data_IF_981180365200
#
_entry.id   IF_981180365200
#
_cell.length_a   1.000
_cell.length_b   1.000
_cell.length_c   1.000
_cell.angle_alpha   90.00
_cell.angle_beta   90.00
_cell.angle_gamma   90.00
#
_symmetry.space_group_name_H-M   'P 1'
#
loop_
_entity.id
_entity.type
_entity.pdbx_description
1 polymer ?
#
# COMPACT_ATOMS: atom_id res chain seq x y z
N UNK A 1 3.39 10.72 -7.39
CA UNK A 1 3.00 11.30 -5.70
C UNK A 1 2.48 9.54 -5.39
N UNK A 2 2.78 9.09 -4.20
CA UNK A 2 2.94 8.04 -4.15
C UNK A 2 1.67 7.68 -2.93
N UNK A 3 0.82 7.01 -3.61
CA UNK A 3 -0.10 6.81 -2.67
C UNK A 3 0.01 6.06 -1.04
N UNK A 4 0.26 6.74 -0.08
CA UNK A 4 -0.06 6.33 1.15
C UNK A 4 -0.97 5.35 1.80
N UNK A 5 -0.62 4.14 1.78
CA UNK A 5 -1.90 3.15 2.46
C UNK A 5 -1.89 3.17 3.86
N UNK A 6 -2.46 3.63 4.97
CA UNK A 6 -2.60 3.69 5.93
C UNK A 6 -3.25 2.86 6.36
N UNK A 7 -2.75 1.47 7.52
CA UNK A 7 -3.56 0.69 7.90
C UNK A 7 -3.89 0.75 9.57
N UNK A 8 -5.00 0.42 10.06
CA UNK A 8 -5.05 0.35 11.75
C UNK A 8 -5.33 -1.10 11.98
N UNK A 9 -5.01 -1.56 12.95
CA UNK A 9 -5.30 -2.54 13.58
C UNK A 9 -5.26 -2.02 15.02
N UNK A 10 -6.19 -2.86 16.06
CA UNK A 10 -5.95 -2.82 17.04
C UNK A 10 -4.88 -3.78 17.55
N UNK A 11 -4.45 -4.07 19.15
CA UNK A 11 -3.87 -4.45 19.78
C UNK A 11 -4.39 -5.37 20.63
N UNK A 12 -3.52 -6.61 19.79
CA UNK A 12 -4.63 -7.49 21.12
C UNK A 12 -4.51 -7.65 22.46
N UNK A 13 -3.45 -6.99 23.05
CA UNK A 13 -3.26 -7.44 24.41
C UNK A 13 -3.74 -5.90 25.16
N UNK A 14 -4.31 -4.73 24.49
CA UNK A 14 -4.37 -3.63 24.99
C UNK A 14 -5.53 -2.96 24.25
N UNK A 15 -6.15 -3.38 23.41
CA UNK A 15 -7.02 -3.07 22.15
C UNK A 15 -6.40 -1.61 21.62
N UNK A 16 -5.34 -0.79 22.19
CA UNK A 16 -4.75 -0.01 21.48
C UNK A 16 -4.78 0.48 20.01
N UNK A 17 -5.33 1.07 19.56
CA UNK A 17 -5.07 1.60 18.12
C UNK A 17 -3.49 1.24 17.49
N UNK A 18 -3.28 0.70 16.79
CA UNK A 18 -1.62 0.25 16.24
C UNK A 18 -2.26 1.57 14.95
N UNK A 19 -1.15 2.55 14.05
CA UNK A 19 -1.25 3.02 12.94
C UNK A 19 -0.13 2.40 12.46
N UNK A 20 -0.34 1.51 10.92
CA UNK A 20 0.62 1.01 10.05
C UNK A 20 0.65 1.50 9.22
N UNK A 21 1.91 1.99 8.97
CA UNK A 21 2.43 2.73 7.48
C UNK A 21 2.30 1.32 6.50
N UNK A 22 1.70 0.87 5.37
CA UNK A 22 1.84 -0.21 5.01
C UNK A 22 2.89 -0.36 4.24
N UNK A 23 3.61 0.62 3.60
CA UNK A 23 5.16 0.92 2.68
C UNK A 23 5.59 0.40 3.78
N UNK A 24 6.32 1.08 4.76
CA UNK A 24 6.96 0.59 5.92
C UNK A 24 6.75 -1.13 6.32
N UNK A 25 5.65 -1.31 6.77
CA UNK A 25 5.45 -2.85 6.52
C UNK A 25 5.85 -3.91 5.70
N UNK A 26 5.72 -3.48 4.41
CA UNK A 26 6.23 -4.19 3.39
C UNK A 26 7.57 -4.09 3.20
N UNK A 27 8.52 -3.05 4.11
CA UNK A 27 9.90 -2.93 3.43
C UNK A 27 10.75 -3.73 4.52
N UNK A 28 9.84 -4.70 5.66
CA UNK A 28 10.64 -5.67 6.54
C UNK A 28 10.05 -4.58 8.09
N UNK A 29 9.55 -2.97 8.03
CA UNK A 29 9.54 -2.27 9.08
C UNK A 29 8.91 -3.25 10.26
N UNK A 30 9.41 -2.43 11.93
CA UNK A 30 8.18 -3.78 12.82
C UNK A 30 7.54 -2.27 13.54
N UNK A 31 6.24 -2.45 14.31
CA UNK A 31 5.25 -1.47 14.50
C UNK A 31 5.54 -1.86 15.86
N UNK A 32 5.68 -0.60 17.46
CA UNK A 32 5.28 -1.37 18.49
C UNK A 32 3.97 -0.43 18.81
N UNK A 33 3.32 -1.20 19.17
CA UNK A 33 2.01 -0.79 20.10
C UNK A 33 2.40 0.68 21.22
N UNK A 34 1.66 1.68 21.18
CA UNK A 34 2.42 2.91 22.08
C UNK A 34 1.37 2.64 23.76
N UNK A 35 0.99 1.77 23.77
CA UNK A 35 0.07 1.17 25.34
C UNK A 35 0.56 0.43 25.90
N UNK A 36 1.01 -0.68 25.23
CA UNK A 36 1.70 -1.76 26.21
C UNK A 36 3.18 -2.17 25.19
N UNK A 37 3.59 -2.14 24.57
CA UNK A 37 5.18 -2.35 23.90
C UNK A 37 4.88 -3.36 22.82
N UNK A 38 3.43 -3.82 22.71
CA UNK A 38 4.01 -5.23 21.99
C UNK A 38 4.05 -4.74 20.39
N UNK A 39 5.40 -5.69 19.71
CA UNK A 39 5.74 -4.93 18.44
C UNK A 39 5.29 -6.25 17.28
N UNK A 40 4.87 -5.75 16.08
CA UNK A 40 3.94 -6.23 15.25
C UNK A 40 4.98 -6.41 14.23
N UNK A 41 4.80 -6.88 13.24
CA UNK A 41 6.04 -7.45 11.66
C UNK A 41 5.42 -7.86 10.85
N UNK A 42 5.46 -7.81 9.69
CA UNK A 42 5.30 -9.07 8.94
C UNK A 42 6.42 -10.20 8.62
N UNK A 43 5.54 -11.34 8.96
CA UNK A 43 6.16 -12.42 8.22
C UNK A 43 7.43 -12.69 7.56
N UNK A 44 8.16 -12.99 7.57
CA UNK A 44 9.55 -13.08 6.53
C UNK A 44 9.17 -13.66 5.79
N UNK A 45 8.63 -15.14 5.75
CA UNK A 45 7.65 -15.68 4.96
C UNK A 45 7.03 -15.15 3.79
N UNK A 46 6.43 -13.87 3.74
CA UNK A 46 5.42 -13.62 3.56
C UNK A 46 5.44 -12.33 2.73
N UNK A 47 7.54 -11.34 3.02
CA UNK A 47 7.40 -10.22 3.05
C UNK A 47 7.67 -10.44 0.90
N UNK A 48 8.01 -11.41 0.34
CA UNK A 48 8.50 -12.03 -0.86
C UNK A 48 7.02 -11.34 -1.45
N UNK A 49 6.30 -12.27 -1.21
CA UNK A 49 4.90 -12.47 -1.86
C UNK A 49 4.24 -10.73 -1.68
N UNK A 50 4.22 -10.28 -0.70
CA UNK A 50 3.12 -9.22 -0.75
C UNK A 50 4.22 -8.10 -1.38
N UNK A 51 5.25 -8.13 -1.42
CA UNK A 51 6.11 -7.20 -2.02
C UNK A 51 5.76 -7.12 -3.22
N UNK A 52 5.91 -8.31 -4.16
CA UNK A 52 5.29 -8.60 -5.71
C UNK A 52 3.80 -8.27 -5.84
N UNK A 53 3.10 -8.42 -4.51
CA UNK A 53 1.59 -7.84 -5.13
C UNK A 53 1.31 -6.80 -5.04
N UNK A 54 2.26 -5.65 -4.55
CA UNK A 54 2.06 -4.41 -4.38
C UNK A 54 2.44 -3.52 -5.44
N UNK A 55 4.00 -3.89 -5.67
CA UNK A 55 4.55 -3.86 -7.03
C UNK A 55 3.68 -4.21 -8.59
N UNK A 56 2.94 -5.31 -8.30
CA UNK A 56 2.17 -5.48 -9.47
C UNK A 56 0.73 -4.49 -9.51
N UNK A 57 0.33 -4.33 -8.27
CA UNK A 57 -0.16 -3.45 -8.20
C UNK A 57 -0.21 -1.90 -8.43
N UNK A 58 0.99 -1.61 -8.23
CA UNK A 58 1.32 -0.21 -8.83
C UNK A 58 1.71 -0.07 -10.12
N UNK A 59 2.01 -1.30 -10.53
CA UNK A 59 2.14 -1.24 -12.47
C UNK A 59 1.02 -1.01 -13.08
N UNK A 60 -0.10 -1.69 -12.27
CA UNK A 60 -1.26 -1.75 -12.94
C UNK A 60 -1.89 -0.54 -13.06
N UNK A 61 -1.77 0.56 -11.41
CA UNK A 61 -2.66 1.59 -11.60
C UNK A 61 -1.57 2.67 -12.44
N UNK A 62 -0.21 2.60 -12.18
CA UNK A 62 0.25 3.41 -13.47
C UNK A 62 -0.53 3.51 -14.79
N UNK A 63 -0.43 2.18 -15.35
CA UNK A 63 -1.16 1.75 -16.96
C UNK A 63 -2.56 2.23 -17.31
N UNK A 64 -3.28 2.35 -15.90
CA UNK A 64 -4.77 3.05 -16.13
C UNK A 64 -4.79 4.60 -16.27
N UNK A 65 -3.61 4.73 -15.73
CA UNK A 65 -3.76 6.58 -15.98
C UNK A 65 -3.07 6.78 -17.69
N UNK A 66 -2.44 6.68 -18.37
CA UNK A 66 -1.78 6.20 -19.50
C UNK A 66 -2.96 5.97 -20.50
N UNK A 67 -3.45 5.08 -20.42
CA UNK A 67 -4.81 4.38 -20.94
C UNK A 67 -5.70 5.71 -21.13
N UNK A 68 -6.68 5.90 -19.69
CA UNK A 68 -7.16 7.08 -19.83
C UNK A 68 -6.58 8.74 -20.40
N UNK A 69 -5.27 8.70 -20.66
CA UNK A 69 -4.71 9.75 -21.42
C UNK A 69 -4.26 9.67 -22.68
N UNK A 70 -4.60 8.37 -23.61
CA UNK A 70 -4.69 8.10 -24.85
C UNK A 70 -5.71 8.01 -25.02
N UNK A 71 -7.02 7.49 -24.51
CA UNK A 71 -8.54 7.40 -24.55
C UNK A 71 -8.67 9.09 -24.64
N UNK A 72 -8.26 9.92 -24.31
CA UNK A 72 -8.92 11.24 -24.34
C UNK A 72 -8.53 12.20 -25.07
N UNK A 73 -6.83 11.67 -25.64
CA UNK A 73 -6.31 12.32 -26.45
C UNK A 73 -7.02 11.82 -27.64
N UNK A 74 -7.38 10.78 -27.98
CA UNK A 74 -7.66 10.11 -29.30
C UNK A 74 -8.88 10.66 -29.72
N UNK A 75 -10.23 10.64 -28.61
CA UNK A 75 -11.30 11.53 -28.73
C UNK A 75 -10.85 12.93 -29.05
N UNK A 76 -10.29 13.63 -28.73
CA UNK A 76 -9.77 15.26 -29.04
C UNK A 76 -9.55 15.32 -30.56
N UNK A 77 -9.07 14.38 -30.97
CA UNK A 77 -7.87 14.80 -32.22
C UNK A 77 -9.09 14.19 -32.73
N UNK A 78 -10.09 13.18 -33.08
CA UNK A 78 -11.27 12.78 -33.78
C UNK A 78 -12.41 13.63 -33.41
N UNK A 79 -12.43 14.49 -33.33
CA UNK A 79 -13.55 15.03 -32.33
C UNK A 79 -14.13 16.30 -34.32
N UNK A 80 -15.00 15.67 -35.19
CA UNK A 80 -15.30 16.45 -36.04
C UNK A 80 -16.02 17.48 -35.50
#
# INVERSE_FOLDING_TARGET
MGIIMQSQIHCPDCSNTIHLDTKLLLSGQSFMCTGCGLSVSLSAGSHTLVQQAVQGFDRLAAMKDDVGKQASQYFRKNRI
#
